data_IF_602917808715
#
_entry.id   IF_602917808715
#
_cell.length_a   1.000
_cell.length_b   1.000
_cell.length_c   1.000
_cell.angle_alpha   90.00
_cell.angle_beta   90.00
_cell.angle_gamma   90.00
#
_symmetry.space_group_name_H-M   'P 1'
#
loop_
_entity.id
_entity.type
_entity.pdbx_description
1 polymer ?
#
# COMPACT_ATOMS: atom_id res chain seq x y z
N UNK A 1 -15.78 -17.00 -60.68
CA UNK A 1 -15.79 -15.57 -60.32
C UNK A 1 -15.86 -16.43 -58.60
N UNK A 2 -14.49 -16.85 -58.11
CA UNK A 2 -14.68 -17.22 -56.77
C UNK A 2 -14.67 -15.66 -55.98
N UNK A 3 -15.38 -15.71 -54.67
CA UNK A 3 -15.68 -14.93 -53.81
C UNK A 3 -14.84 -15.54 -52.27
N UNK A 4 -14.08 -15.42 -51.67
CA UNK A 4 -13.25 -15.41 -50.85
C UNK A 4 -14.12 -14.68 -49.61
N UNK A 5 -14.72 -15.45 -48.79
CA UNK A 5 -14.74 -14.65 -46.91
C UNK A 5 -14.04 -14.38 -46.47
N UNK A 6 -14.17 -12.94 -46.59
CA UNK A 6 -13.18 -12.20 -45.32
C UNK A 6 -13.13 -12.59 -43.93
N UNK A 7 -12.14 -13.36 -43.42
CA UNK A 7 -12.41 -13.57 -41.75
C UNK A 7 -12.14 -12.24 -41.42
N UNK A 8 -13.05 -11.75 -39.83
CA UNK A 8 -12.89 -10.48 -39.81
C UNK A 8 -12.23 -11.46 -38.43
N UNK A 9 -10.90 -10.82 -38.27
CA UNK A 9 -10.10 -11.72 -36.74
C UNK A 9 -10.45 -10.25 -35.39
N UNK A 10 -11.49 -10.83 -34.91
CA UNK A 10 -11.37 -9.73 -33.43
C UNK A 10 -10.64 -10.73 -32.85
N UNK A 11 -9.39 -9.06 -32.81
CA UNK A 11 -8.28 -9.04 -31.17
C UNK A 11 -9.08 -9.05 -30.07
N UNK A 12 -9.75 -9.95 -29.52
CA UNK A 12 -9.79 -9.75 -27.79
C UNK A 12 -8.65 -9.09 -27.24
N UNK A 13 -8.84 -8.01 -27.35
CA UNK A 13 -7.96 -7.14 -26.06
C UNK A 13 -8.25 -7.58 -24.89
N UNK A 14 -7.45 -8.36 -24.62
CA UNK A 14 -7.58 -8.94 -22.81
C UNK A 14 -7.53 -7.85 -22.42
N UNK A 15 -8.09 -7.31 -21.49
CA UNK A 15 -7.75 -6.53 -20.45
C UNK A 15 -7.09 -7.52 -19.43
N UNK A 16 -5.71 -7.18 -18.95
CA UNK A 16 -4.87 -8.10 -18.13
C UNK A 16 -5.82 -7.26 -16.62
N UNK A 17 -6.11 -8.19 -15.87
CA UNK A 17 -6.63 -7.78 -14.68
C UNK A 17 -5.84 -6.35 -13.89
N UNK A 18 -6.41 -5.53 -13.30
CA UNK A 18 -5.62 -4.44 -12.79
C UNK A 18 -5.71 -4.84 -11.66
N UNK A 19 -5.19 -5.54 -10.78
CA UNK A 19 -4.85 -5.90 -9.49
C UNK A 19 -4.74 -4.86 -8.75
N UNK A 20 -5.21 -4.76 -7.37
CA UNK A 20 -4.88 -4.00 -6.34
C UNK A 20 -4.92 -2.43 -6.63
N UNK A 21 -4.99 -1.83 -5.36
CA UNK A 21 -5.35 -0.83 -5.23
C UNK A 21 -4.51 0.35 -4.97
N UNK A 22 -3.14 -0.05 -4.54
CA UNK A 22 -2.30 0.62 -5.15
C UNK A 22 -1.76 1.34 -6.49
N UNK A 23 -2.50 2.84 -7.31
CA UNK A 23 -2.31 2.41 -8.66
C UNK A 23 -1.61 3.51 -9.08
N UNK A 24 -0.89 4.53 -8.02
CA UNK A 24 0.18 5.28 -8.12
C UNK A 24 0.79 6.20 -6.79
N UNK A 25 1.95 6.65 -7.18
CA UNK A 25 2.83 7.05 -5.76
C UNK A 25 3.78 8.51 -6.69
N UNK A 26 4.53 9.20 -5.77
CA UNK A 26 5.69 9.54 -6.03
C UNK A 26 6.62 10.51 -5.07
N UNK A 27 7.42 10.23 -5.48
CA UNK A 27 8.31 11.35 -4.23
C UNK A 27 8.55 12.37 -4.67
N UNK A 28 8.36 13.55 -3.60
CA UNK A 28 7.99 14.76 -3.87
C UNK A 28 9.45 15.58 -3.81
N UNK A 29 10.17 15.34 -2.67
CA UNK A 29 11.23 16.31 -1.85
C UNK A 29 11.70 14.58 -1.57
N UNK A 30 13.06 14.70 -1.22
CA UNK A 30 13.84 14.13 -0.86
C UNK A 30 15.65 14.17 -1.37
N UNK A 31 16.10 13.68 0.07
CA UNK A 31 17.78 13.79 -0.29
C UNK A 31 18.40 13.10 -0.87
N UNK A 32 17.73 11.71 -1.63
CA UNK A 32 18.25 11.04 -2.54
C UNK A 32 17.76 11.15 -4.13
N UNK A 33 17.76 10.17 -4.98
CA UNK A 33 17.50 10.04 -6.45
C UNK A 33 16.35 8.77 -6.12
N UNK A 34 15.37 8.60 -5.01
CA UNK A 34 14.45 7.82 -5.46
C UNK A 34 13.32 8.66 -5.97
N UNK A 35 12.73 7.18 -6.40
CA UNK A 35 10.82 7.35 -6.84
C UNK A 35 10.39 6.53 -6.46
N UNK A 36 8.68 6.51 -6.65
CA UNK A 36 7.68 5.66 -6.22
C UNK A 36 8.07 4.29 -7.14
N UNK A 37 7.99 3.19 -6.08
CA UNK A 37 8.16 1.82 -6.60
C UNK A 37 6.73 0.82 -6.18
N UNK A 38 5.93 0.31 -7.16
CA UNK A 38 4.83 -0.25 -6.52
C UNK A 38 5.44 -1.98 -6.54
N UNK A 39 5.25 -2.25 -5.97
CA UNK A 39 6.19 -4.17 -5.41
C UNK A 39 4.93 -4.62 -5.99
N UNK A 40 4.92 -5.94 -6.91
CA UNK A 40 4.50 -7.14 -7.22
C UNK A 40 4.57 -8.32 -5.94
N UNK A 41 2.83 -8.48 -5.82
CA UNK A 41 3.67 -9.84 -4.77
C UNK A 41 3.01 -11.08 -5.51
N UNK A 42 3.71 -10.70 -6.57
CA UNK A 42 3.51 -12.38 -7.35
C UNK A 42 4.81 -13.31 -7.36
N UNK A 43 5.64 -13.35 -6.39
CA UNK A 43 6.72 -13.47 -6.47
C UNK A 43 7.18 -13.34 -4.72
N UNK A 44 7.32 -14.54 -3.66
CA UNK A 44 7.67 -14.00 -2.23
C UNK A 44 8.77 -13.14 -2.43
N UNK A 45 8.64 -12.03 -1.16
CA UNK A 45 10.02 -11.29 -0.98
C UNK A 45 10.00 -11.16 0.42
N UNK A 46 10.86 -10.56 0.83
CA UNK A 46 11.37 -10.11 2.11
C UNK A 46 11.06 -8.79 2.65
N UNK A 47 10.70 -8.27 3.36
CA UNK A 47 10.61 -6.69 3.79
C UNK A 47 10.88 -6.38 5.56
N UNK A 48 11.07 -5.11 5.55
CA UNK A 48 11.78 -4.65 6.78
C UNK A 48 13.28 -4.85 7.23
N UNK A 49 13.76 -3.71 8.15
CA UNK A 49 15.02 -4.09 8.48
C UNK A 49 16.26 -3.85 7.24
N UNK A 50 16.28 -2.83 6.88
CA UNK A 50 17.09 -2.56 6.49
C UNK A 50 17.33 -3.85 4.85
N UNK A 51 16.59 -3.74 4.15
CA UNK A 51 16.37 -5.26 3.71
C UNK A 51 16.93 -4.58 1.91
N UNK A 52 15.97 -3.17 2.20
CA UNK A 52 16.07 -2.42 0.36
C UNK A 52 16.95 -1.66 0.56
N UNK A 53 17.47 -0.84 1.66
CA UNK A 53 18.39 -0.14 1.93
C UNK A 53 18.53 1.10 0.24
N UNK A 54 17.59 1.92 -0.22
CA UNK A 54 17.19 2.34 -0.99
C UNK A 54 16.60 3.64 -1.07
N UNK A 55 16.40 5.14 -1.61
CA UNK A 55 15.78 6.11 -1.22
C UNK A 55 14.49 5.82 -1.97
N UNK A 56 13.74 5.09 -2.57
CA UNK A 56 12.57 4.61 -2.65
C UNK A 56 11.30 4.88 -2.04
N UNK A 57 10.35 5.16 -2.55
CA UNK A 57 9.13 5.31 -1.82
C UNK A 57 8.38 3.98 -2.47
N UNK A 58 7.97 3.06 -1.40
CA UNK A 58 7.58 1.57 -1.90
C UNK A 58 6.10 1.37 -1.45
N UNK A 59 5.64 1.07 -2.14
CA UNK A 59 4.07 0.43 -1.87
C UNK A 59 3.71 -1.20 -2.60
N UNK A 60 3.04 -1.98 -1.59
CA UNK A 60 2.52 -2.88 -2.34
C UNK A 60 0.91 -3.35 -1.76
N UNK A 61 0.39 -4.16 -2.62
CA UNK A 61 -1.06 -4.62 -1.88
C UNK A 61 -0.92 -5.86 -1.48
N UNK A 62 -1.61 -5.72 0.04
CA UNK A 62 -1.44 -6.99 1.11
C UNK A 62 -3.08 -7.61 0.41
N UNK A 63 -3.79 -8.29 1.27
CA UNK A 63 -4.77 -8.95 1.60
C UNK A 63 -6.08 -7.85 1.32
N UNK A 64 -6.80 -8.12 0.48
CA UNK A 64 -7.82 -7.14 -0.98
C UNK A 64 -8.79 -7.99 -0.54
N UNK A 65 -10.08 -6.48 -0.09
CA UNK A 65 -11.53 -6.88 0.19
C UNK A 65 -11.77 -7.85 1.65
N UNK A 66 -11.33 -7.79 2.28
CA UNK A 66 -11.37 -8.65 3.79
C UNK A 66 -12.85 -7.67 4.07
N UNK A 67 -13.84 -8.41 4.69
CA UNK A 67 -14.86 -8.28 5.68
C UNK A 67 -14.43 -8.23 6.84
N UNK A 68 -13.76 -7.07 7.80
CA UNK A 68 -13.55 -7.08 9.34
C UNK A 68 -14.71 -8.15 10.36
N UNK A 69 -14.13 -9.29 10.80
CA UNK A 69 -15.02 -10.07 11.43
C UNK A 69 -15.54 -8.65 13.03
N UNK A 70 -14.07 -8.28 13.30
CA UNK A 70 -13.95 -7.31 14.23
C UNK A 70 -13.92 -6.17 13.95
N UNK A 71 -13.97 -4.95 14.94
CA UNK A 71 -13.19 -3.73 14.90
C UNK A 71 -12.12 -3.79 14.56
N UNK A 72 -11.19 -2.86 14.31
CA UNK A 72 -9.68 -2.69 14.31
C UNK A 72 -9.68 -0.95 14.83
N UNK A 73 -8.31 -1.09 15.41
CA UNK A 73 -7.78 0.35 15.63
C UNK A 73 -6.79 0.93 14.73
N UNK A 74 -6.77 2.07 14.51
CA UNK A 74 -5.98 2.51 13.73
C UNK A 74 -5.69 4.05 14.33
N UNK A 75 -4.35 4.47 13.87
CA UNK A 75 -3.61 5.29 14.39
C UNK A 75 -4.19 6.85 13.65
N UNK A 76 -4.91 6.95 12.01
CA UNK A 76 -4.47 8.06 11.55
C UNK A 76 -6.24 7.21 10.89
N UNK A 77 -7.12 8.56 11.30
CA UNK A 77 -8.87 7.97 10.09
C UNK A 77 -9.65 7.45 11.01
N UNK A 78 -10.58 6.52 10.38
CA UNK A 78 -11.44 5.88 11.25
C UNK A 78 -12.59 6.62 12.07
N UNK A 79 -13.45 6.28 13.00
CA UNK A 79 -14.53 6.83 13.58
C UNK A 79 -13.90 6.79 14.39
N UNK A 80 -13.05 7.82 15.16
CA UNK A 80 -12.53 7.74 16.34
C UNK A 80 -11.12 6.53 16.68
N UNK A 81 -10.61 6.71 15.33
CA UNK A 81 -9.60 5.61 15.60
C UNK A 81 -9.93 4.58 15.22
N UNK A 82 -11.20 3.96 15.19
CA UNK A 82 -12.01 2.51 14.57
C UNK A 82 -12.32 2.27 13.39
N UNK A 83 -11.86 1.16 12.91
CA UNK A 83 -12.57 1.09 11.71
C UNK A 83 -13.47 -0.46 11.83
N UNK A 84 -14.71 0.04 11.77
CA UNK A 84 -15.92 -1.12 12.56
C UNK A 84 -15.95 -2.35 12.30
N UNK A 85 -16.11 -2.97 12.67
CA UNK A 85 -16.51 -4.78 12.15
C UNK A 85 -18.08 -4.93 10.91
N UNK A 86 -17.80 -5.59 10.39
CA UNK A 86 -18.56 -5.70 8.97
C UNK A 86 -17.88 -4.79 7.68
N UNK A 87 -17.29 -3.41 8.14
CA UNK A 87 -16.36 -3.16 7.11
C UNK A 87 -15.86 -3.98 6.20
N UNK A 88 -15.78 -3.86 4.75
CA UNK A 88 -14.92 -4.36 3.37
C UNK A 88 -13.89 -3.87 3.55
N UNK A 89 -12.64 -3.81 3.58
CA UNK A 89 -11.47 -3.39 3.53
C UNK A 89 -10.42 -4.00 2.30
N UNK A 90 -9.82 -3.24 1.81
CA UNK A 90 -8.55 -3.81 1.23
C UNK A 90 -7.30 -3.35 2.38
N UNK A 91 -5.65 -4.24 2.47
CA UNK A 91 -4.79 -3.74 2.95
C UNK A 91 -3.67 -3.14 2.08
N UNK A 92 -2.86 -2.42 2.44
CA UNK A 92 -1.41 -1.95 1.74
C UNK A 92 -0.15 -1.50 2.82
N UNK A 93 0.44 -2.27 2.50
CA UNK A 93 1.75 -1.81 2.99
C UNK A 93 2.46 -0.68 2.30
N UNK A 94 2.72 0.15 3.02
CA UNK A 94 4.11 1.51 2.42
C UNK A 94 4.90 1.30 3.32
N UNK A 95 6.27 1.99 2.39
CA UNK A 95 7.70 2.00 3.30
C UNK A 95 8.74 2.73 2.17
N UNK A 96 9.63 3.05 3.32
CA UNK A 96 10.56 3.96 3.04
C UNK A 96 11.82 3.43 3.39
N UNK A 97 12.45 2.19 3.29
CA UNK A 97 13.72 1.47 3.73
C UNK A 97 15.48 2.55 3.12
N UNK A 98 15.47 3.06 4.23
CA UNK A 98 16.82 4.16 3.56
C UNK A 98 17.81 4.10 4.77
N UNK A 99 18.82 3.82 4.55
CA UNK A 99 19.75 4.28 5.73
C UNK A 99 19.89 5.96 6.59
N UNK A 100 19.68 6.46 5.72
CA UNK A 100 19.19 8.22 6.38
C UNK A 100 18.84 8.80 5.00
N UNK A 101 18.00 9.83 5.52
CA UNK A 101 17.45 10.98 5.06
C UNK A 101 15.91 11.57 5.10
N UNK A 102 15.58 12.43 4.28
CA UNK A 102 14.22 12.94 4.53
C UNK A 102 13.63 12.45 3.18
N UNK A 103 12.93 12.33 3.46
CA UNK A 103 11.59 11.93 2.10
C UNK A 103 10.25 12.13 2.36
N UNK A 104 9.42 13.26 1.22
CA UNK A 104 8.51 13.72 1.01
C UNK A 104 7.58 12.91 0.00
N UNK A 105 6.40 11.92 -0.10
CA UNK A 105 5.86 11.54 -1.02
C UNK A 105 4.54 11.26 -1.21
N UNK A 106 3.80 10.70 -2.43
CA UNK A 106 2.29 10.49 -1.96
C UNK A 106 2.47 8.92 -2.35
N UNK A 107 1.19 8.66 -2.12
CA UNK A 107 0.76 7.10 -2.69
C UNK A 107 -0.81 7.12 -2.61
N UNK A 108 -0.99 6.80 -3.92
CA UNK A 108 -2.35 6.57 -4.73
C UNK A 108 -3.36 5.59 -4.44
N UNK A 109 -4.25 5.52 -4.30
CA UNK A 109 -5.03 4.27 -4.19
C UNK A 109 -6.45 4.24 -5.00
N UNK A 110 -6.73 3.13 -5.30
CA UNK A 110 -8.17 3.39 -6.10
C UNK A 110 -9.32 3.21 -5.29
N UNK A 111 -9.50 3.43 -3.85
CA UNK A 111 -10.40 3.25 -3.27
C UNK A 111 -10.55 4.33 -1.91
N UNK A 112 -11.08 5.14 -1.52
CA UNK A 112 -10.77 5.95 -0.05
C UNK A 112 -10.14 5.42 0.99
N UNK A 113 -9.33 5.84 1.64
CA UNK A 113 -8.55 5.07 2.86
C UNK A 113 -9.27 5.73 4.31
N UNK A 114 -9.72 4.64 4.71
CA UNK A 114 -10.59 4.13 6.00
C UNK A 114 -9.55 4.48 6.98
N UNK A 115 -8.02 4.34 6.95
CA UNK A 115 -7.36 4.58 8.05
C UNK A 115 -6.08 3.80 8.21
N UNK A 116 -4.90 4.27 8.88
CA UNK A 116 -3.59 4.35 8.28
C UNK A 116 -3.22 3.82 10.50
N UNK A 117 -2.67 1.97 10.20
CA UNK A 117 -1.64 1.50 11.50
C UNK A 117 -0.51 2.16 11.42
N UNK A 118 -0.49 3.00 11.84
CA UNK A 118 1.18 3.67 11.96
C UNK A 118 2.44 3.49 12.67
N UNK A 119 1.54 2.95 14.17
CA UNK A 119 2.66 2.40 15.06
C UNK A 119 2.39 1.10 15.56
N UNK A 120 3.91 0.58 16.00
CA UNK A 120 4.16 -1.45 16.29
C UNK A 120 2.56 -1.68 16.50
N UNK A 121 1.97 -1.18 17.50
CA UNK A 121 1.28 -2.01 18.04
C UNK A 121 -0.58 -1.97 17.20
N UNK A 122 -0.41 -1.51 16.62
CA UNK A 122 -1.78 -1.13 15.45
C UNK A 122 -1.34 -1.89 14.59
N UNK A 123 0.08 -2.11 13.71
CA UNK A 123 0.43 -2.79 12.78
C UNK A 123 0.59 -4.73 12.94
N UNK A 124 0.88 -4.38 14.24
CA UNK A 124 0.59 -6.18 15.21
C UNK A 124 -0.75 -6.76 15.30
N UNK A 125 -1.47 -5.74 15.79
CA UNK A 125 -2.71 -5.91 15.82
C UNK A 125 -3.33 -6.44 13.94
N UNK A 126 -2.56 -5.68 13.46
CA UNK A 126 -3.42 -5.37 12.06
C UNK A 126 -2.77 -6.67 10.84
N UNK A 127 -1.81 -7.75 11.86
CA UNK A 127 -0.96 -8.84 10.80
C UNK A 127 -1.93 -9.83 9.83
N UNK A 128 -3.24 -10.11 10.92
CA UNK A 128 -3.90 -10.98 10.31
C UNK A 128 -4.83 -10.44 8.19
N UNK A 129 -4.40 -9.66 8.27
CA UNK A 129 -4.63 -8.57 6.35
C UNK A 129 -3.07 -8.56 6.15
N UNK A 130 -2.22 -8.94 6.54
CA UNK A 130 -1.12 -8.90 5.76
C UNK A 130 -0.72 -10.07 4.40
N UNK A 131 0.13 -10.04 3.57
CA UNK A 131 0.13 -10.78 2.66
C UNK A 131 0.62 -12.04 2.88
N UNK A 132 0.45 -13.16 2.93
CA UNK A 132 0.98 -14.30 2.78
C UNK A 132 2.37 -15.15 2.22
N UNK A 133 2.69 -14.13 1.46
CA UNK A 133 3.38 -13.97 0.36
C UNK A 133 4.42 -13.15 0.69
N UNK A 134 4.24 -12.24 1.56
CA UNK A 134 5.59 -11.47 1.88
C UNK A 134 5.55 -11.72 3.10
N UNK A 135 7.20 -11.65 3.14
CA UNK A 135 8.25 -12.23 4.77
C UNK A 135 8.25 -10.80 5.66
N UNK A 136 7.43 -10.75 6.41
CA UNK A 136 7.83 -9.36 7.08
C UNK A 136 8.93 -9.58 8.36
N UNK A 137 9.92 -9.30 7.97
CA UNK A 137 11.18 -9.34 9.33
C UNK A 137 11.45 -8.50 9.89
N UNK A 138 11.64 -8.57 10.85
CA UNK A 138 11.89 -7.64 12.38
C UNK A 138 10.39 -6.73 12.92
N UNK A 139 9.88 -7.57 12.53
CA UNK A 139 8.09 -6.86 13.14
C UNK A 139 8.09 -5.61 14.13
N UNK A 140 9.29 -5.67 15.28
CA UNK A 140 9.13 -5.33 16.03
C UNK A 140 9.39 -3.75 15.96
N UNK A 141 9.98 -3.40 14.93
CA UNK A 141 10.86 -2.34 14.41
C UNK A 141 9.85 -1.75 13.34
N UNK A 142 9.56 -1.86 12.78
CA UNK A 142 7.99 -1.46 11.96
C UNK A 142 7.12 -0.13 12.65
N UNK A 143 7.01 0.51 11.62
CA UNK A 143 6.10 2.04 12.45
C UNK A 143 6.62 3.11 12.82
N UNK A 144 6.41 4.19 12.64
CA UNK A 144 6.77 5.90 12.33
C UNK A 144 7.56 6.10 13.82
N UNK A 145 8.59 6.60 13.48
CA UNK A 145 9.60 7.46 15.12
C UNK A 145 9.13 8.56 15.03
N UNK A 146 10.33 8.77 15.77
CA UNK A 146 10.00 10.69 16.41
C UNK A 146 10.32 11.62 15.23
N UNK A 147 9.43 12.43 14.93
CA UNK A 147 9.69 12.87 12.98
C UNK A 147 9.43 12.88 12.31
N UNK A 148 8.42 11.71 12.27
CA UNK A 148 7.54 11.23 10.87
C UNK A 148 6.19 11.30 10.83
N UNK A 149 5.74 11.29 9.41
CA UNK A 149 4.30 11.87 9.55
C UNK A 149 3.24 11.18 8.59
N UNK A 150 2.53 10.60 8.75
CA UNK A 150 1.69 10.77 7.78
C UNK A 150 0.45 11.32 7.66
N UNK A 151 0.31 11.39 6.90
CA UNK A 151 -1.84 12.04 6.79
C UNK A 151 -2.49 11.74 5.22
N UNK A 152 -4.12 11.49 5.84
CA UNK A 152 -4.52 11.68 4.06
C UNK A 152 -5.27 12.51 3.44
N UNK A 153 -4.71 13.19 2.29
CA UNK A 153 -4.65 14.21 1.73
C UNK A 153 -6.37 14.75 2.12
N UNK A 154 -6.84 16.00 2.19
CA UNK A 154 -7.85 16.83 2.86
C UNK A 154 -8.89 16.76 1.03
N UNK A 155 -8.52 17.00 0.16
CA UNK A 155 -9.12 17.31 -1.21
C UNK A 155 -8.96 15.86 -1.83
N UNK A 156 -8.55 14.79 -1.77
CA UNK A 156 -8.16 13.90 -2.07
C UNK A 156 -8.51 12.35 -1.34
N UNK A 157 -9.51 11.65 -0.71
CA UNK A 157 -9.22 11.09 0.26
C UNK A 157 -8.62 9.20 0.19
N UNK A 158 -8.22 9.34 -1.47
CA UNK A 158 -7.69 8.48 -1.77
C UNK A 158 -5.72 8.69 -1.87
N UNK A 159 -5.72 9.48 -1.66
CA UNK A 159 -4.15 10.09 -1.62
C UNK A 159 -3.40 10.14 -0.04
N UNK A 160 -2.56 9.57 0.32
CA UNK A 160 -1.79 8.74 1.60
C UNK A 160 -0.65 10.21 1.25
N UNK A 161 -0.05 10.70 1.95
CA UNK A 161 0.71 11.79 2.53
C UNK A 161 1.84 11.55 3.13
N UNK A 162 2.94 10.80 3.07
CA UNK A 162 4.14 10.84 3.83
C UNK A 162 5.48 11.48 3.99
N UNK A 163 5.93 12.10 5.13
CA UNK A 163 6.76 12.74 5.51
C UNK A 163 7.75 11.20 6.85
N UNK A 164 8.62 11.06 5.97
CA UNK A 164 9.54 10.47 6.62
C UNK A 164 11.34 11.06 6.84
N UNK A 165 11.68 10.84 7.85
CA UNK A 165 13.00 11.66 8.23
C UNK A 165 13.83 10.03 8.97
N UNK A 166 14.01 9.62 7.37
CA UNK A 166 14.32 8.21 7.75
C UNK A 166 15.87 7.86 8.45
N UNK A 167 16.13 7.05 9.00
CA UNK A 167 16.82 6.40 9.63
C UNK A 167 17.22 4.99 9.70
N UNK A 168 18.03 3.88 9.95
CA UNK A 168 17.85 2.62 10.05
C UNK A 168 16.80 2.27 11.25
N UNK A 169 15.82 1.27 10.86
CA UNK A 169 15.79 0.45 10.14
C UNK A 169 14.65 0.39 9.01
N UNK A 170 14.18 1.83 8.85
CA UNK A 170 13.57 2.37 7.84
C UNK A 170 11.82 2.70 8.34
N UNK A 171 11.10 3.25 7.87
CA UNK A 171 9.77 3.40 8.20
C UNK A 171 8.59 2.73 7.36
N UNK A 172 7.48 2.44 8.22
CA UNK A 172 6.71 1.10 7.77
C UNK A 172 5.64 1.35 8.27
N UNK A 173 4.82 1.27 6.98
CA UNK A 173 2.89 1.63 7.44
C UNK A 173 2.30 0.55 6.65
N UNK A 174 1.15 0.04 7.20
CA UNK A 174 -0.25 -0.29 6.90
C UNK A 174 -1.25 0.21 6.90
N UNK A 175 -2.04 0.29 5.31
CA UNK A 175 -2.81 1.62 5.04
C UNK A 175 -4.09 0.94 4.52
N UNK A 176 -5.29 0.86 5.55
CA UNK A 176 -6.73 0.36 4.94
C UNK A 176 -7.83 1.24 4.01
N UNK A 177 -8.24 0.78 2.87
CA UNK A 177 -8.97 1.58 2.12
C UNK A 177 -10.30 1.11 1.90
N UNK A 178 -11.25 1.25 2.13
CA UNK A 178 -12.62 0.95 1.13
C UNK A 178 -12.27 -0.13 0.32
N UNK A 179 -13.55 -1.13 -0.33
CA UNK A 179 -13.09 -1.67 -0.84
C UNK A 179 -12.87 -1.73 -2.23
N UNK A 180 -11.63 -2.40 -2.67
CA UNK A 180 -11.03 -2.12 -3.81
C UNK A 180 -12.31 -2.11 -5.21
N UNK A 181 -12.41 -1.46 -5.80
CA UNK A 181 -12.82 -1.45 -7.29
C UNK A 181 -12.06 -2.85 -8.14
N UNK A 182 -11.07 -2.55 -7.96
CA UNK A 182 -9.92 -3.36 -8.81
C UNK A 182 -9.85 -5.31 -8.82
N UNK A 183 -10.13 -4.75 -7.44
CA UNK A 183 -9.87 -6.31 -6.37
C UNK A 183 -11.27 -6.80 -7.13
N UNK A 184 -12.06 -6.76 -7.17
CA UNK A 184 -13.53 -7.10 -7.55
C UNK A 184 -13.36 -7.99 -9.23
N UNK A 185 -12.30 -8.06 -10.06
CA UNK A 185 -12.60 -8.94 -11.02
C UNK A 185 -11.14 -10.47 -10.80
N UNK A 186 -10.91 -10.49 -10.28
CA UNK A 186 -10.01 -11.83 -9.92
C UNK A 186 -10.39 -12.70 -9.73
#
# INVERSE_FOLDING_TARGET
>A
MIRFPHACLLFALGASPTFGTVIDGQVVRQNGNGTFIKLETDEPFDVGYDNFNTDHLYAFDEDQNIELKTAIKVDIGGENGIIISGTTVASHYVFFDSFSGIQIGTVVFDAPILGVAAYQDTMAATDFLANTKVNYISEELRGLEEGDYVWVDKEDPNRLWVYWAGSSPGDYIRVFTAQSPGALFM
#
